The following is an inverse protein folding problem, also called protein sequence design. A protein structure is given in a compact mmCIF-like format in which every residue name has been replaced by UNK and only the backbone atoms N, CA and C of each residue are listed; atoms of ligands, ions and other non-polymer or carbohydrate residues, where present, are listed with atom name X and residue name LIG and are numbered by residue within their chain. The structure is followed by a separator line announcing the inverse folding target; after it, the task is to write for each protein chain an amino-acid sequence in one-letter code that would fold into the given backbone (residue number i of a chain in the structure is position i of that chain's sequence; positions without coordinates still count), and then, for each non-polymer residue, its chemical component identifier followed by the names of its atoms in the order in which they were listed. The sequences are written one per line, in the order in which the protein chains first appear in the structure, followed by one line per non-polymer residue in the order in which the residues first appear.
data_IF_354547037272
#
_entry.id   IF_354547037272
#
_cell.length_a   1.000
_cell.length_b   1.000
_cell.length_c   1.000
_cell.angle_alpha   90.00
_cell.angle_beta   90.00
_cell.angle_gamma   90.00
#
_symmetry.space_group_name_H-M   'P 1'
#
loop_
_entity.id
_entity.type
_entity.pdbx_description
1 polymer ?
#
# COMPACT_ATOMS: atom_id res chain seq x y z
N UNK A 1 -5.58 25.47 11.17
CA UNK A 1 -6.47 25.04 10.05
C UNK A 1 -6.64 26.10 9.32
N UNK A 2 -6.43 26.24 7.79
CA UNK A 2 -7.00 26.95 6.87
C UNK A 2 -7.98 26.76 6.42
N UNK A 3 -9.07 27.79 6.31
CA UNK A 3 -10.13 27.90 5.82
C UNK A 3 -10.41 28.47 4.46
N UNK A 4 -10.36 28.39 3.60
CA UNK A 4 -10.39 29.02 2.31
C UNK A 4 -11.86 30.25 2.17
N UNK A 5 -11.76 31.19 1.68
CA UNK A 5 -12.92 32.07 2.17
C UNK A 5 -13.45 32.48 0.48
N UNK A 6 -12.71 32.30 -0.46
CA UNK A 6 -12.92 32.63 -2.21
C UNK A 6 -12.25 31.33 -2.38
N UNK A 7 -13.36 31.00 -3.63
CA UNK A 7 -12.88 30.01 -4.56
C UNK A 7 -11.11 29.92 -5.19
N UNK A 8 -10.87 31.06 -5.44
CA UNK A 8 -9.33 31.17 -5.89
C UNK A 8 -8.48 30.98 -4.49
N UNK A 9 -8.72 30.90 -3.47
CA UNK A 9 -8.02 30.44 -2.05
C UNK A 9 -8.03 28.88 -1.74
N UNK A 10 -9.50 27.45 -2.71
CA UNK A 10 -9.79 27.12 -2.53
C UNK A 10 -9.28 26.01 -3.68
N UNK A 11 -8.65 26.61 -4.50
CA UNK A 11 -7.91 25.86 -5.54
C UNK A 11 -6.74 26.05 -5.27
N UNK A 12 -6.09 26.94 -4.77
CA UNK A 12 -4.48 26.78 -4.23
C UNK A 12 -4.52 25.75 -2.98
N UNK A 13 -5.53 25.80 -2.35
CA UNK A 13 -5.15 24.29 -1.30
C UNK A 13 -5.17 23.16 -1.68
N UNK A 14 -6.35 23.33 -2.91
CA UNK A 14 -6.35 21.57 -3.63
C UNK A 14 -4.98 21.51 -4.54
N UNK A 15 -4.41 22.96 -5.31
CA UNK A 15 -2.86 22.71 -5.73
C UNK A 15 -2.32 22.30 -5.11
N UNK A 16 -2.20 22.41 -3.85
CA UNK A 16 -1.02 22.01 -2.62
C UNK A 16 -1.14 20.24 -2.84
N UNK A 17 -2.70 19.74 -2.52
CA UNK A 17 -2.66 18.50 -2.09
C UNK A 17 -2.68 17.64 -3.90
N UNK A 18 -2.79 18.42 -5.02
CA UNK A 18 -2.27 17.32 -5.89
C UNK A 18 -0.79 17.32 -6.38
N UNK A 19 -0.03 18.49 -5.96
CA UNK A 19 1.08 18.34 -6.00
C UNK A 19 2.21 17.28 -5.40
N UNK A 20 1.48 17.20 -4.27
CA UNK A 20 2.05 16.07 -3.58
C UNK A 20 2.43 14.94 -3.93
N UNK A 21 2.19 14.09 -4.94
CA UNK A 21 2.64 12.99 -5.85
C UNK A 21 3.85 13.61 -7.01
N UNK A 22 4.04 14.21 -7.30
CA UNK A 22 4.85 15.05 -8.31
C UNK A 22 5.95 15.29 -7.48
N UNK A 23 6.29 15.84 -6.08
CA UNK A 23 6.71 16.58 -5.38
C UNK A 23 7.73 15.06 -4.62
N UNK A 24 6.78 13.98 -4.57
CA UNK A 24 7.41 12.92 -3.80
C UNK A 24 8.22 12.37 -5.21
N UNK A 25 7.87 12.31 -6.34
CA UNK A 25 8.55 11.37 -7.67
C UNK A 25 10.08 12.26 -7.64
N UNK A 26 10.10 13.55 -7.16
CA UNK A 26 10.92 14.26 -7.39
C UNK A 26 12.34 14.73 -6.20
N UNK A 27 11.33 13.53 -5.16
CA UNK A 27 12.36 13.54 -3.97
C UNK A 27 13.43 12.40 -4.28
N UNK A 28 13.48 11.59 -5.75
CA UNK A 28 14.67 10.51 -5.67
C UNK A 28 13.99 9.13 -5.75
N UNK A 29 12.42 9.21 -5.91
CA UNK A 29 11.52 7.72 -5.94
C UNK A 29 11.21 7.28 -4.56
N UNK A 30 10.54 6.34 -4.21
CA UNK A 30 10.22 5.84 -2.88
C UNK A 30 9.36 4.38 -3.32
N UNK A 31 9.18 3.52 -2.32
CA UNK A 31 8.27 2.63 -2.26
C UNK A 31 6.86 2.72 -1.97
N UNK A 32 5.87 2.25 -2.41
CA UNK A 32 4.54 2.77 -2.68
C UNK A 32 4.03 1.70 -2.04
N UNK A 33 2.97 2.30 -0.86
CA UNK A 33 2.43 1.28 -0.30
C UNK A 33 0.51 1.73 -0.15
N UNK A 34 -0.35 1.25 -0.95
CA UNK A 34 -1.90 1.88 -1.10
C UNK A 34 -2.44 0.81 0.03
N UNK A 35 -2.76 1.44 1.17
CA UNK A 35 -2.73 0.63 2.13
C UNK A 35 -4.08 1.50 3.28
N UNK A 36 -5.37 0.90 3.71
CA UNK A 36 -5.71 1.38 4.66
C UNK A 36 -6.37 0.89 6.39
N UNK A 37 -6.65 1.05 7.00
CA UNK A 37 -6.47 0.71 8.85
C UNK A 37 -8.03 1.52 9.19
N UNK A 38 -8.66 1.21 10.19
CA UNK A 38 -9.95 1.72 10.25
C UNK A 38 -9.64 2.88 11.02
N UNK A 39 -10.41 3.87 10.71
CA UNK A 39 -10.04 4.89 11.22
C UNK A 39 -9.32 5.29 12.64
N UNK A 40 -10.31 4.77 13.57
CA UNK A 40 -9.95 5.14 15.03
C UNK A 40 -8.56 4.80 15.18
N UNK A 41 -7.84 3.91 14.25
CA UNK A 41 -6.36 3.34 14.59
C UNK A 41 -5.52 3.96 13.90
N UNK A 42 -5.98 4.90 13.01
CA UNK A 42 -4.75 6.01 12.20
C UNK A 42 -4.18 6.56 12.75
N UNK A 43 -4.22 7.25 13.64
CA UNK A 43 -2.85 7.83 14.57
C UNK A 43 -2.44 6.61 15.17
N UNK A 44 -2.65 6.19 15.72
CA UNK A 44 -1.72 4.94 16.62
C UNK A 44 -1.18 4.22 15.54
N UNK A 45 -1.20 3.80 14.23
CA UNK A 45 -1.14 2.96 13.40
C UNK A 45 0.43 4.05 12.98
N UNK A 46 0.10 5.45 12.74
CA UNK A 46 1.10 5.72 11.99
C UNK A 46 2.55 5.91 13.27
N UNK A 47 2.25 6.58 14.46
CA UNK A 47 2.81 6.67 15.49
C UNK A 47 3.85 5.58 15.86
N UNK A 48 3.23 4.28 15.61
CA UNK A 48 3.93 2.96 16.26
C UNK A 48 4.67 2.29 14.88
N UNK A 49 4.40 2.66 14.01
CA UNK A 49 4.91 2.10 12.24
C UNK A 49 6.17 3.40 12.55
N UNK A 50 6.26 4.41 12.89
CA UNK A 50 7.32 5.24 12.81
C UNK A 50 8.30 5.03 13.86
N UNK A 51 7.88 4.68 14.85
CA UNK A 51 8.59 4.33 16.08
C UNK A 51 9.15 2.73 15.76
N UNK A 52 9.13 1.84 15.13
CA UNK A 52 9.40 0.45 14.34
C UNK A 52 11.05 0.91 13.49
N UNK A 53 10.15 2.11 12.31
CA UNK A 53 11.01 2.00 11.31
C UNK A 53 12.43 2.99 11.75
N UNK A 54 11.98 4.04 12.86
CA UNK A 54 13.31 4.45 13.53
C UNK A 54 14.20 3.24 14.34
N UNK A 55 13.58 1.90 14.61
CA UNK A 55 15.11 1.48 15.03
C UNK A 55 15.57 0.36 13.91
N UNK A 56 14.22 -0.36 13.11
CA UNK A 56 14.53 -0.99 12.41
C UNK A 56 15.08 -0.61 10.79
N UNK A 57 14.47 0.68 10.46
CA UNK A 57 15.39 1.08 9.39
C UNK A 57 15.49 2.65 9.32
N UNK A 58 15.74 3.05 10.04
CA UNK A 58 16.51 4.59 10.82
C UNK A 58 16.56 5.80 9.20
N UNK A 59 17.02 4.63 8.26
CA UNK A 59 17.33 5.58 6.46
C UNK A 59 15.99 5.93 5.59
N UNK A 60 15.10 5.17 6.03
CA UNK A 60 13.42 5.54 5.70
C UNK A 60 12.90 7.42 5.83
N UNK A 61 12.59 7.84 4.88
CA UNK A 61 12.03 9.21 4.70
C UNK A 61 10.71 9.01 4.30
N UNK A 62 9.52 8.73 5.52
CA UNK A 62 8.34 8.93 5.39
C UNK A 62 7.45 9.83 4.62
N UNK A 63 7.00 9.48 3.34
CA UNK A 63 6.08 10.54 2.33
C UNK A 63 4.57 9.67 2.43
N UNK A 64 4.27 10.68 3.60
CA UNK A 64 2.32 9.51 4.06
C UNK A 64 1.21 10.97 3.62
N UNK A 65 0.89 10.43 2.78
CA UNK A 65 -0.72 11.31 2.37
C UNK A 65 -1.61 10.15 2.34
N UNK A 66 -3.40 11.13 2.03
CA UNK A 66 -4.38 10.14 1.40
C UNK A 66 -5.65 10.90 2.25
N UNK A 67 -6.52 9.80 1.84
CA UNK A 67 -8.04 9.64 2.68
C UNK A 67 -8.09 9.54 3.75
N UNK A 68 -7.28 10.64 4.44
CA UNK A 68 -7.83 10.05 5.84
C UNK A 68 -9.33 9.79 6.72
N UNK A 69 -10.21 10.71 6.15
CA UNK A 69 -11.33 10.36 6.13
C UNK A 69 -11.84 8.92 5.93
N UNK A 70 -11.33 8.19 4.92
CA UNK A 70 -11.75 6.91 4.77
C UNK A 70 -10.71 5.53 5.40
N UNK A 71 -9.82 6.13 6.30
CA UNK A 71 -8.33 5.45 6.76
C UNK A 71 -7.30 5.13 5.67
N UNK A 72 -8.01 5.31 4.43
CA UNK A 72 -6.99 5.12 3.62
C UNK A 72 -5.25 5.95 3.13
N UNK A 73 -4.10 5.50 3.32
CA UNK A 73 -3.30 6.44 3.45
C UNK A 73 -2.16 5.88 2.18
N UNK A 74 -1.82 6.45 1.79
CA UNK A 74 -0.75 6.35 0.42
C UNK A 74 0.76 6.42 1.49
N UNK A 75 1.51 5.49 1.64
CA UNK A 75 1.68 4.94 3.11
C UNK A 75 3.47 5.04 2.55
N UNK A 76 4.04 6.13 1.35
CA UNK A 76 5.09 5.82 1.42
C UNK A 76 6.36 6.12 1.29
N UNK A 77 7.38 5.39 1.22
CA UNK A 77 8.29 5.47 2.04
C UNK A 77 9.81 5.79 0.96
N UNK A 78 10.54 6.59 1.20
CA UNK A 78 11.72 7.27 0.51
C UNK A 78 12.89 6.95 1.20
N UNK A 79 14.20 7.48 0.51
CA UNK A 79 15.35 7.33 1.44
C UNK A 79 15.99 8.87 1.94
N UNK A 80 16.17 9.06 3.15
CA UNK A 80 16.44 10.43 3.82
C UNK A 80 17.90 10.66 2.61
N UNK A 81 18.05 11.93 2.46
CA UNK A 81 19.34 12.52 1.78
C UNK A 81 20.92 11.75 1.81
N UNK A 82 20.88 11.74 3.05
CA UNK A 82 22.56 11.17 3.39
C UNK A 82 22.38 10.08 2.62
N UNK A 83 21.59 9.05 2.88
CA UNK A 83 21.76 7.53 1.55
C UNK A 83 21.91 7.62 0.09
N UNK A 84 21.18 8.97 -0.39
CA UNK A 84 21.20 9.29 -1.74
C UNK A 84 19.49 8.67 -2.32
N UNK A 85 19.69 9.03 -3.64
CA UNK A 85 18.38 8.92 -3.98
C UNK A 85 18.19 7.31 -4.92
N UNK A 86 17.17 6.56 -4.20
CA UNK A 86 17.19 5.14 -4.61
C UNK A 86 17.84 4.35 -3.94
N UNK A 87 18.27 4.47 -2.56
CA UNK A 87 18.82 4.10 -2.00
C UNK A 87 17.55 2.48 -1.42
N UNK A 88 16.42 3.04 -1.06
CA UNK A 88 15.64 2.31 -1.06
C UNK A 88 15.27 0.71 -1.51
N UNK A 89 15.66 1.00 -2.41
CA UNK A 89 15.57 0.02 -3.72
C UNK A 89 15.86 -1.22 -3.27
N UNK A 90 17.09 -1.37 -2.39
CA UNK A 90 17.67 -2.58 -2.19
C UNK A 90 16.64 -3.68 -1.24
N UNK A 91 16.29 -2.43 -0.41
CA UNK A 91 15.08 -2.98 0.57
C UNK A 91 13.72 -3.57 0.60
N UNK A 92 13.46 -2.90 -1.14
CA UNK A 92 12.07 -2.50 -1.23
C UNK A 92 10.86 -3.65 -0.76
N UNK A 93 11.39 -5.33 -0.52
CA UNK A 93 10.65 -6.09 -0.50
C UNK A 93 10.68 -6.09 1.14
N UNK A 94 11.61 -5.63 2.23
CA UNK A 94 11.64 -6.13 3.66
C UNK A 94 10.82 -4.85 3.88
N UNK A 95 10.79 -3.76 3.42
CA UNK A 95 9.76 -3.12 3.91
C UNK A 95 8.55 -2.72 3.32
N UNK A 96 8.04 -3.45 2.41
CA UNK A 96 6.54 -3.96 2.12
C UNK A 96 5.92 -4.85 2.92
N UNK A 97 7.02 -5.89 3.72
CA UNK A 97 7.33 -7.30 4.89
C UNK A 97 6.49 -6.07 5.65
N UNK A 98 7.91 -4.94 6.42
CA UNK A 98 7.42 -4.59 7.77
C UNK A 98 5.78 -3.60 7.63
N UNK A 99 5.84 -3.03 6.90
CA UNK A 99 4.42 -2.19 6.20
C UNK A 99 3.51 -3.09 6.35
N UNK A 100 3.71 -4.10 5.50
CA UNK A 100 1.74 -5.35 5.86
C UNK A 100 1.92 -6.00 6.88
N UNK A 101 3.04 -5.99 7.90
CA UNK A 101 2.82 -6.57 9.66
C UNK A 101 2.01 -5.66 9.74
N UNK A 102 2.59 -4.35 10.01
CA UNK A 102 1.73 -3.29 11.01
C UNK A 102 0.42 -3.15 10.17
N UNK A 103 -0.21 -3.09 9.06
CA UNK A 103 -1.41 -3.41 8.41
C UNK A 103 -2.38 -4.42 9.24
N UNK A 104 -1.97 -5.65 9.12
CA UNK A 104 -2.51 -6.85 9.42
C UNK A 104 -2.84 -6.76 10.74
N UNK A 105 -1.69 -6.21 11.66
CA UNK A 105 -1.87 -5.81 13.32
C UNK A 105 -2.94 -5.14 13.63
N UNK A 106 -3.37 -3.76 12.68
CA UNK A 106 -3.85 -3.22 12.61
C UNK A 106 -5.69 -3.46 12.39
N UNK A 107 -5.63 -4.52 11.60
CA UNK A 107 -6.93 -5.20 10.97
C UNK A 107 -7.23 -4.58 9.53
N UNK A 108 -5.86 -4.16 9.34
CA UNK A 108 -6.12 -2.79 7.57
C UNK A 108 -6.32 -3.39 6.50
N UNK A 109 -5.74 -2.99 5.42
CA UNK A 109 -6.05 -3.43 3.76
C UNK A 109 -4.84 -3.03 2.98
N UNK A 110 -4.04 -3.90 2.58
CA UNK A 110 -3.13 -3.87 1.89
C UNK A 110 -3.22 -3.78 0.69
N UNK A 111 -4.40 -3.02 -0.09
CA UNK A 111 -4.69 -2.38 -1.23
C UNK A 111 -6.11 -1.95 -0.89
N UNK A 112 -5.87 -0.44 -0.64
CA UNK A 112 -7.18 0.31 -0.64
C UNK A 112 -7.91 0.63 -1.95
N UNK A 113 -7.12 1.11 -2.74
CA UNK A 113 -7.91 1.93 -4.20
C UNK A 113 -7.39 0.82 -5.37
N UNK A 114 -5.81 0.33 -5.21
CA UNK A 114 -5.36 -0.08 -6.34
C UNK A 114 -5.73 -0.95 -7.05
N UNK A 115 -6.01 -1.93 -6.07
CA UNK A 115 -6.24 -3.67 -6.28
C UNK A 115 -5.18 -4.19 -5.54
N UNK A 116 -4.99 -5.35 -5.51
CA UNK A 116 -4.17 -6.27 -5.54
C UNK A 116 -3.13 -6.82 -6.64
N UNK A 117 -3.58 -6.88 -7.31
CA UNK A 117 -2.70 -7.18 -8.43
C UNK A 117 -1.70 -8.22 -8.72
N UNK A 118 -0.97 -8.61 -8.25
CA UNK A 118 -0.07 -9.83 -8.31
C UNK A 118 0.42 -10.05 -7.03
N UNK A 119 0.19 -9.39 -6.24
CA UNK A 119 0.04 -9.15 -4.57
C UNK A 119 -0.73 -10.58 -3.66
N UNK A 120 -0.98 -11.52 -4.17
CA UNK A 120 -1.42 -12.58 -3.82
C UNK A 120 -1.31 -13.10 -2.55
N UNK A 121 -0.17 -13.38 -2.32
CA UNK A 121 -0.31 -13.89 -0.68
C UNK A 121 -0.24 -12.58 0.29
N UNK A 122 -0.22 -11.22 -0.36
CA UNK A 122 -0.28 -10.39 1.21
C UNK A 122 -2.22 -10.26 0.95
N UNK A 123 -2.69 -10.21 0.02
CA UNK A 123 -4.34 -10.73 0.11
C UNK A 123 -4.70 -11.72 1.29
N UNK A 124 -4.16 -12.76 1.06
CA UNK A 124 -4.09 -14.42 1.90
C UNK A 124 -4.17 -14.02 3.30
N UNK A 125 -2.68 -13.08 3.25
CA UNK A 125 -2.34 -12.53 5.24
C UNK A 125 -3.87 -12.23 5.48
N UNK A 126 -4.38 -11.14 4.94
CA UNK A 126 -5.41 -10.21 5.64
C UNK A 126 -6.80 -10.55 5.15
N UNK A 127 -7.66 -11.34 4.48
CA UNK A 127 -8.58 -11.74 4.08
C UNK A 127 -9.07 -12.65 4.34
N UNK A 128 -10.13 -13.47 4.85
CA UNK A 128 -10.71 -14.00 5.89
C UNK A 128 -10.58 -15.88 4.60
N UNK A 129 -10.36 -16.64 5.46
CA UNK A 129 -9.97 -18.17 4.57
C UNK A 129 -11.54 -18.14 3.73
N UNK A 130 -12.97 -17.95 3.99
CA UNK A 130 -14.04 -17.83 3.25
C UNK A 130 -14.25 -16.76 2.32
N UNK A 131 -13.49 -15.09 2.84
CA UNK A 131 -13.64 -14.43 1.82
C UNK A 131 -12.99 -15.29 0.80
N UNK A 132 -11.96 -15.22 0.43
CA UNK A 132 -10.63 -16.16 -0.20
C UNK A 132 -11.47 -17.34 -0.94
N UNK A 133 -11.83 -18.02 -0.57
CA UNK A 133 -12.71 -19.38 -1.04
C UNK A 133 -14.08 -18.82 -2.04
N UNK A 134 -14.58 -17.90 -1.46
CA UNK A 134 -15.93 -17.43 -2.62
C UNK A 134 -14.93 -16.50 -3.58
N UNK A 135 -14.57 -15.45 -3.34
CA UNK A 135 -13.50 -14.80 -4.37
C UNK A 135 -12.75 -16.05 -5.20
N UNK A 136 -12.26 -17.15 -5.23
CA UNK A 136 -12.10 -18.22 -6.31
C UNK A 136 -13.09 -19.41 -7.19
N UNK A 137 -14.53 -19.21 -6.04
CA UNK A 137 -15.62 -19.85 -6.42
C UNK A 137 -16.25 -18.56 -7.72
N UNK A 138 -16.30 -17.54 -7.11
CA UNK A 138 -16.96 -16.50 -8.41
C UNK A 138 -16.19 -16.52 -9.25
N UNK A 139 -14.45 -16.36 -9.15
CA UNK A 139 -13.95 -15.86 -10.19
C UNK A 139 -13.87 -17.30 -11.46
N UNK A 140 -14.24 -18.56 -11.03
CA UNK A 140 -14.33 -19.72 -11.83
C UNK A 140 -16.04 -19.62 -12.25
N UNK A 141 -16.85 -19.45 -12.02
CA UNK A 141 -17.48 -19.16 -12.42
C UNK A 141 -17.48 -18.27 -13.81
N UNK A 142 -16.62 -16.88 -13.83
CA UNK A 142 -16.87 -15.97 -15.35
C UNK A 142 -15.63 -16.41 -15.90
N UNK A 143 -14.70 -17.24 -15.30
CA UNK A 143 -13.69 -17.46 -15.78
C UNK A 143 -13.07 -19.33 -15.47
N UNK A 144 -13.47 -20.10 -15.89
CA UNK A 144 -13.78 -21.11 -15.58
C UNK A 144 -12.12 -22.27 -16.13
N UNK A 145 -11.23 -21.52 -17.38
CA UNK A 145 -10.55 -22.20 -17.77
C UNK A 145 -9.07 -20.88 -17.56
N UNK A 146 -9.51 -20.10 -16.32
CA UNK A 146 -8.51 -19.48 -15.96
C UNK A 146 -7.62 -18.53 -16.94
N UNK A 147 -7.79 -17.95 -17.61
CA UNK A 147 -7.23 -17.34 -18.85
C UNK A 147 -7.34 -15.96 -18.45
N UNK A 148 -8.36 -15.44 -18.30
CA UNK A 148 -8.49 -13.73 -17.72
C UNK A 148 -7.74 -13.75 -16.67
N UNK A 149 -6.69 -12.62 -16.71
CA UNK A 149 -5.62 -12.23 -16.30
C UNK A 149 -4.84 -13.36 -14.87
N UNK A 150 -4.03 -14.67 -15.86
CA UNK A 150 -3.87 -15.73 -14.61
C UNK A 150 -3.18 -14.83 -13.48
N UNK A 151 -2.90 -15.56 -12.28
CA UNK A 151 -2.18 -15.19 -10.89
C UNK A 151 -2.40 -13.48 -11.19
N UNK A 152 -3.73 -13.31 -10.85
CA UNK A 152 -3.86 -11.77 -10.31
C UNK A 152 -5.24 -11.95 -9.66
N UNK A 153 -5.46 -11.38 -8.28
CA UNK A 153 -5.99 -11.31 -7.14
C UNK A 153 -6.23 -12.67 -5.99
N UNK A 154 -6.48 -13.45 -6.83
CA UNK A 154 -6.88 -14.89 -6.54
C UNK A 154 -5.81 -16.27 -7.27
N UNK A 155 -5.50 -17.17 -6.36
CA UNK A 155 -5.07 -18.24 -7.28
C UNK A 155 -5.79 -19.02 -7.66
N UNK A 156 -6.38 -18.89 -8.96
CA UNK A 156 -7.35 -20.03 -9.78
C UNK A 156 -6.64 -20.12 -10.82
N UNK A 157 -6.49 -21.39 -11.73
CA UNK A 157 -6.94 -22.17 -11.18
C UNK A 157 -5.43 -22.85 -10.05
N UNK A 158 -5.83 -23.07 -8.97
CA UNK A 158 -4.74 -23.48 -7.78
C UNK A 158 -3.44 -24.03 -8.60
N UNK A 159 -3.48 -24.85 -9.67
CA UNK A 159 -2.66 -26.20 -9.93
C UNK A 159 -2.08 -25.78 -11.05
N UNK A 160 -2.34 -24.73 -11.70
CA UNK A 160 -2.19 -24.03 -13.01
C UNK A 160 -0.82 -22.67 -13.04
N UNK A 161 -0.99 -21.69 -11.78
CA UNK A 161 0.48 -20.93 -11.88
C UNK A 161 1.47 -21.14 -10.53
N UNK A 162 2.11 -21.33 -10.70
CA UNK A 162 3.62 -20.85 -10.43
C UNK A 162 4.17 -19.73 -10.85
N UNK A 163 3.83 -18.98 -10.29
CA UNK A 163 5.27 -17.71 -10.83
C UNK A 163 6.08 -17.52 -9.75
N UNK A 164 7.16 -17.72 -10.30
CA UNK A 164 8.87 -17.28 -9.64
C UNK A 164 9.05 -16.46 -9.50
N UNK A 165 8.44 -15.36 -9.77
CA UNK A 165 8.74 -14.25 -9.34
C UNK A 165 8.00 -13.50 -8.13
N UNK A 166 7.28 -14.27 -7.56
CA UNK A 166 5.87 -13.58 -6.53
C UNK A 166 6.33 -13.75 -4.88
N UNK A 167 7.85 -14.32 -4.82
CA UNK A 167 8.05 -14.41 -3.26
C UNK A 167 8.43 -12.60 -3.11
N UNK A 168 6.88 -12.10 -2.77
CA UNK A 168 7.36 -10.92 -2.11
C UNK A 168 6.71 -11.43 -0.78
N UNK A 169 7.24 -12.63 -0.30
CA UNK A 169 7.18 -12.84 1.33
C UNK A 169 8.67 -12.29 1.91
#
# INVERSE_FOLDING_TARGET
AAIAQTETQAEALWTLREEIPTAVRASGGNIKNDISVPRGSLCAFIEETYARFEKEAPWLLPMIFGHYGDGNLHFNLGSKPDFGPGYWKAYEREIHRLVNDEVVKFGGSVAAEHGVGAKIQVLERTKDPLELELMKKLRGVFDPEGILNPGRVVRYPEDVWQNPKEAWD
#
